data_IF_184739214070
#
_entry.id   IF_184739214070
#
_cell.length_a   1.000
_cell.length_b   1.000
_cell.length_c   1.000
_cell.angle_alpha   90.00
_cell.angle_beta   90.00
_cell.angle_gamma   90.00
#
_symmetry.space_group_name_H-M   'P 1'
#
loop_
_entity.id
_entity.type
_entity.pdbx_description
1 polymer ?
#
# COMPACT_ATOMS: atom_id res chain seq x y z
N UNK A 1 -6.25 8.58 -2.39
CA UNK A 1 -4.65 7.86 -1.07
C UNK A 1 -4.74 9.13 -0.36
N UNK A 2 -4.35 8.29 1.28
CA UNK A 2 -3.36 9.50 2.15
C UNK A 2 -2.03 8.76 1.90
N UNK A 3 -1.13 9.82 2.53
CA UNK A 3 0.59 9.76 2.34
C UNK A 3 0.74 9.96 3.55
N UNK A 4 1.85 9.03 3.96
CA UNK A 4 2.51 9.48 5.45
C UNK A 4 3.57 8.98 5.47
N UNK A 5 4.97 9.47 6.18
CA UNK A 5 5.87 9.51 6.30
C UNK A 5 6.42 8.77 7.51
N UNK A 6 7.31 7.84 7.92
CA UNK A 6 7.39 7.31 8.91
C UNK A 6 7.84 8.07 10.43
N UNK A 7 8.06 9.37 9.77
CA UNK A 7 8.75 10.39 10.73
C UNK A 7 6.80 11.15 10.99
N UNK A 8 6.06 10.93 10.60
CA UNK A 8 5.15 11.84 10.46
C UNK A 8 4.21 10.73 12.02
N UNK A 9 4.21 9.65 12.13
CA UNK A 9 4.01 8.36 12.94
C UNK A 9 4.58 8.56 14.33
N UNK A 10 3.85 8.19 15.42
CA UNK A 10 4.72 8.23 16.53
C UNK A 10 4.16 8.73 17.73
N UNK A 11 3.08 9.90 17.52
CA UNK A 11 2.61 10.89 18.22
C UNK A 11 1.82 10.35 19.02
N UNK A 12 1.55 8.62 19.42
CA UNK A 12 0.92 8.30 20.01
C UNK A 12 1.40 6.93 21.43
N UNK A 13 2.64 7.43 21.08
CA UNK A 13 3.53 6.74 21.78
C UNK A 13 4.35 5.21 21.50
N UNK A 14 5.59 4.77 21.75
CA UNK A 14 6.12 4.08 21.38
C UNK A 14 5.64 2.30 20.99
N UNK A 15 4.36 2.20 21.78
CA UNK A 15 3.59 1.16 21.28
C UNK A 15 2.25 1.05 20.59
N UNK A 16 2.20 1.83 19.96
CA UNK A 16 0.89 2.72 19.67
C UNK A 16 1.19 3.40 17.98
N UNK A 17 2.37 3.34 17.91
CA UNK A 17 2.95 4.23 16.56
C UNK A 17 2.00 3.66 15.37
N UNK A 18 1.25 4.66 14.64
CA UNK A 18 0.07 4.67 13.69
C UNK A 18 -0.83 3.38 13.95
N UNK A 19 -1.55 3.26 15.20
CA UNK A 19 -2.34 2.49 15.44
C UNK A 19 -3.96 2.55 15.35
N UNK A 20 -4.04 4.04 14.68
CA UNK A 20 -5.73 4.30 14.06
C UNK A 20 -5.36 5.05 12.63
N UNK A 21 -4.18 4.54 11.96
CA UNK A 21 -3.91 4.31 10.60
C UNK A 21 -5.12 3.90 9.77
N UNK A 22 -4.88 2.72 9.71
CA UNK A 22 -5.68 1.78 9.31
C UNK A 22 -7.19 1.75 9.64
N UNK A 23 -8.46 1.97 8.60
CA UNK A 23 -9.64 1.46 9.11
C UNK A 23 -9.90 0.24 9.19
N UNK A 24 -10.89 0.08 10.78
CA UNK A 24 -11.95 -1.47 10.46
C UNK A 24 -10.57 -1.97 12.23
N UNK A 25 -11.58 -3.08 11.92
CA UNK A 25 -10.99 -3.96 12.99
C UNK A 25 -10.22 -5.04 12.57
N UNK A 26 -9.97 -5.82 11.24
CA UNK A 26 -9.41 -6.91 10.69
C UNK A 26 -8.21 -6.68 9.55
N UNK A 27 -7.51 -7.27 9.31
CA UNK A 27 -6.36 -6.87 8.93
C UNK A 27 -6.84 -8.46 7.74
N UNK A 28 -7.09 -8.06 6.33
CA UNK A 28 -8.06 -9.23 6.06
C UNK A 28 -6.86 -10.48 5.33
N UNK A 29 -6.12 -10.15 4.45
CA UNK A 29 -4.65 -10.37 4.02
C UNK A 29 -4.19 -9.23 3.67
N UNK A 30 -2.26 -9.99 4.02
CA UNK A 30 -1.51 -8.89 3.36
C UNK A 30 -0.12 -9.93 2.92
N UNK A 31 1.00 -9.54 2.30
CA UNK A 31 2.23 -10.00 2.21
C UNK A 31 2.82 -8.90 1.94
N UNK A 32 4.18 -9.24 1.19
CA UNK A 32 5.37 -8.87 0.69
C UNK A 32 5.14 -8.85 -0.70
N UNK A 33 5.37 -7.58 -1.71
CA UNK A 33 5.29 -7.40 -3.20
C UNK A 33 7.22 -7.12 -3.79
N UNK A 34 7.57 -7.04 -4.98
CA UNK A 34 8.93 -7.14 -5.09
C UNK A 34 9.03 -6.39 -6.39
N UNK A 35 9.25 -4.74 -6.66
CA UNK A 35 8.94 -4.18 -7.94
C UNK A 35 10.51 -3.85 -8.31
N UNK A 36 10.79 -3.78 -9.54
CA UNK A 36 11.63 -3.97 -10.16
C UNK A 36 12.09 -3.81 -11.47
N UNK A 37 10.71 -3.22 -11.67
CA UNK A 37 10.77 -3.03 -13.30
C UNK A 37 9.84 -1.78 -13.37
N UNK A 38 10.08 -0.69 -14.96
CA UNK A 38 10.41 0.45 -14.70
C UNK A 38 8.76 0.59 -15.67
N UNK A 39 7.83 -0.07 -15.53
CA UNK A 39 6.38 0.05 -16.00
C UNK A 39 5.65 -0.49 -15.15
N UNK A 40 4.39 0.24 -15.11
CA UNK A 40 3.61 -0.42 -14.20
C UNK A 40 3.06 -1.33 -13.68
N UNK A 41 2.18 -2.00 -12.72
CA UNK A 41 1.97 -3.24 -12.42
C UNK A 41 0.29 -3.60 -13.32
N UNK A 42 -0.19 -4.80 -13.46
CA UNK A 42 -1.41 -4.62 -14.39
C UNK A 42 -1.38 -4.26 -15.44
N UNK A 43 -0.28 -3.78 -15.99
CA UNK A 43 -0.17 -3.33 -17.67
C UNK A 43 -1.21 -2.43 -18.03
N UNK A 44 -2.11 -2.42 -18.52
CA UNK A 44 -3.35 -0.86 -18.96
C UNK A 44 -4.29 -1.44 -18.28
N UNK A 45 -4.62 -2.40 -17.54
CA UNK A 45 -6.07 -3.14 -16.79
C UNK A 45 -5.92 -1.71 -15.61
N UNK A 46 -7.16 -2.16 -15.16
CA UNK A 46 -7.80 -1.24 -13.67
C UNK A 46 -7.18 -2.11 -12.56
N UNK A 47 -6.70 -1.80 -11.24
CA UNK A 47 -6.68 -2.49 -9.90
C UNK A 47 -6.99 -1.79 -9.23
N UNK A 48 -8.23 -2.53 -8.91
CA UNK A 48 -9.44 -1.11 -7.61
C UNK A 48 -10.07 -2.66 -7.20
N UNK A 49 -9.77 -2.41 -5.72
CA UNK A 49 -10.45 -3.18 -4.47
C UNK A 49 -11.44 -2.37 -3.87
N UNK A 50 -12.39 -3.16 -3.26
CA UNK A 50 -13.85 -2.93 -2.63
C UNK A 50 -13.23 -2.90 -0.96
N UNK A 51 -12.18 -2.78 -0.60
CA UNK A 51 -11.74 -2.50 0.78
C UNK A 51 -10.73 -1.69 0.39
N UNK A 52 -10.20 -1.24 1.66
CA UNK A 52 -8.86 -0.15 2.16
C UNK A 52 -7.50 -1.20 1.85
N UNK A 53 -6.66 -0.75 1.65
CA UNK A 53 -5.02 -1.49 1.27
C UNK A 53 -3.95 -0.32 1.64
N UNK A 54 -3.14 -0.47 2.91
CA UNK A 54 -2.05 -0.16 3.58
C UNK A 54 -0.67 -0.85 2.73
N UNK A 55 0.15 0.29 1.82
CA UNK A 55 1.35 -0.03 1.47
C UNK A 55 2.57 0.74 2.64
N UNK A 56 3.38 -0.24 2.68
CA UNK A 56 4.47 0.06 3.80
C UNK A 56 6.25 -0.15 2.77
N UNK A 57 6.30 1.27 2.46
CA UNK A 57 7.44 1.26 1.47
C UNK A 57 8.49 0.62 2.23
N UNK A 58 9.57 -0.38 2.22
CA UNK A 58 10.18 -1.12 3.21
C UNK A 58 11.85 -0.43 2.32
N UNK A 59 11.50 -0.38 1.20
CA UNK A 59 12.98 -0.49 0.48
C UNK A 59 13.11 -0.29 -0.62
N UNK A 60 13.63 0.60 -1.53
CA UNK A 60 13.93 1.32 -2.68
C UNK A 60 13.05 2.36 -3.18
N UNK A 61 13.12 2.65 -4.28
CA UNK A 61 12.62 3.79 -5.28
C UNK A 61 11.55 3.43 -6.52
N UNK A 62 10.24 4.18 -6.30
CA UNK A 62 9.72 4.65 -8.04
C UNK A 62 8.89 5.17 -8.05
N UNK A 63 7.45 4.95 -8.08
CA UNK A 63 6.22 6.24 -8.29
C UNK A 63 5.39 4.71 -8.03
N UNK A 64 4.17 5.41 -7.74
CA UNK A 64 2.90 5.21 -7.73
C UNK A 64 1.86 5.66 -8.26
N UNK A 65 0.62 4.76 -9.53
CA UNK A 65 -0.44 5.58 -10.22
C UNK A 65 -1.51 5.51 -9.38
N UNK A 66 -2.22 6.64 -9.07
CA UNK A 66 -3.50 6.36 -8.47
C UNK A 66 -4.46 7.45 -9.41
N UNK A 67 -5.73 6.74 -10.02
CA UNK A 67 -6.08 7.15 -10.75
C UNK A 67 -5.81 8.03 -12.27
N UNK A 68 -4.73 7.29 -12.09
CA UNK A 68 -3.92 8.09 -13.37
C UNK A 68 -2.78 8.99 -12.83
N UNK A 69 -2.98 9.41 -11.68
CA UNK A 69 -1.88 10.49 -11.00
C UNK A 69 -0.71 9.69 -10.75
N UNK A 70 0.50 10.31 -11.11
CA UNK A 70 1.73 9.46 -10.57
C UNK A 70 2.39 10.27 -9.22
N UNK A 71 3.08 9.88 -8.46
CA UNK A 71 3.49 10.14 -7.54
C UNK A 71 5.03 9.64 -6.97
N UNK A 72 5.82 10.03 -6.82
CA UNK A 72 7.45 9.59 -6.09
C UNK A 72 7.19 9.00 -5.02
N UNK A 73 7.23 7.68 -4.93
CA UNK A 73 7.86 6.50 -3.74
C UNK A 73 9.02 6.48 -3.67
N UNK A 74 9.35 6.12 -1.66
CA UNK A 74 10.12 5.86 -1.69
C UNK A 74 10.27 4.93 -0.29
N UNK A 75 11.46 4.36 0.22
CA UNK A 75 11.72 3.52 1.54
C UNK A 75 10.97 4.90 2.93
N UNK A 76 9.98 4.31 3.50
CA UNK A 76 10.03 5.07 4.62
C UNK A 76 8.42 6.03 4.79
N UNK A 77 7.55 5.05 3.51
CA UNK A 77 6.29 5.93 3.11
C UNK A 77 5.22 4.96 3.70
N UNK A 78 4.19 5.20 3.85
CA UNK A 78 3.32 4.67 3.85
C UNK A 78 2.08 5.49 3.57
N UNK A 79 1.33 4.45 2.41
CA UNK A 79 0.51 4.70 1.76
C UNK A 79 -1.13 3.87 1.84
N UNK A 80 -2.26 5.06 2.31
CA UNK A 80 -3.20 4.41 2.31
C UNK A 80 -4.33 4.68 1.38
N UNK A 81 -4.47 3.41 0.75
CA UNK A 81 -4.96 3.08 -0.79
C UNK A 81 -6.39 3.10 -0.19
N UNK A 82 -7.42 4.29 -0.53
CA UNK A 82 -8.97 3.81 -0.37
C UNK A 82 -9.56 2.77 -1.31
N UNK A 83 -11.26 2.51 -1.23
CA UNK A 83 -11.45 1.77 -1.90
C UNK A 83 -12.04 2.27 -3.32
N UNK A 84 -11.91 1.59 -4.39
CA UNK A 84 -12.32 2.34 -5.95
C UNK A 84 -11.54 3.18 -6.07
N UNK A 85 -10.23 3.24 -5.70
CA UNK A 85 -8.83 3.99 -6.29
C UNK A 85 -8.24 2.94 -7.13
N UNK A 86 -7.72 3.22 -8.09
CA UNK A 86 -7.15 2.44 -9.29
C UNK A 86 -6.04 2.88 -9.49
N UNK A 87 -5.13 1.50 -8.97
CA UNK A 87 -3.32 1.90 -8.15
C UNK A 87 -2.81 0.60 -9.00
N UNK A 88 -1.69 1.31 -9.41
CA UNK A 88 -0.18 0.84 -9.90
C UNK A 88 0.97 1.09 -9.42
N UNK A 89 1.84 0.51 -9.19
CA UNK A 89 3.11 0.89 -9.02
C UNK A 89 4.08 0.43 -10.09
N UNK A 90 4.91 1.41 -9.93
CA UNK A 90 5.86 1.64 -11.11
C UNK A 90 7.37 1.43 -10.29
N UNK A 91 8.31 0.24 -10.52
CA UNK A 91 9.36 0.10 -9.90
C UNK A 91 10.55 0.44 -10.53
N UNK A 92 11.88 0.21 -9.90
CA UNK A 92 13.28 1.20 -10.43
C UNK A 92 14.22 -0.21 -10.56
N UNK A 93 14.47 -0.39 -11.45
CA UNK A 93 15.83 -1.28 -11.64
C UNK A 93 17.28 -1.73 -11.03
N UNK A 94 17.32 -0.20 -10.64
CA UNK A 94 18.39 -0.08 -9.54
C UNK A 94 17.95 0.34 -8.37
N UNK A 95 16.76 0.67 -7.80
CA UNK A 95 16.76 0.22 -7.06
C UNK A 95 14.95 -0.12 -6.26
N UNK A 96 15.00 -1.34 -6.33
CA UNK A 96 14.00 -2.60 -6.64
C UNK A 96 12.69 -2.03 -5.02
N UNK A 97 11.63 -1.48 -5.20
CA UNK A 97 10.71 -1.37 -4.49
C UNK A 97 10.55 -2.68 -3.55
N UNK A 98 10.39 -2.77 -2.00
CA UNK A 98 9.93 -3.93 -1.47
C UNK A 98 8.26 -3.26 -0.35
N UNK A 99 7.78 -3.61 -0.98
CA UNK A 99 6.55 -3.02 -0.52
C UNK A 99 5.85 -4.18 0.91
N UNK A 100 5.63 -3.70 1.72
CA UNK A 100 4.81 -4.72 2.90
C UNK A 100 3.06 -4.12 2.86
N UNK A 101 2.09 -4.75 2.41
CA UNK A 101 0.85 -4.68 1.74
C UNK A 101 -0.25 -5.43 2.57
N UNK A 102 -0.90 -4.63 3.53
CA UNK A 102 -2.12 -5.33 3.73
C UNK A 102 -3.60 -4.95 3.31
N UNK A 103 -4.34 -5.75 3.16
CA UNK A 103 -5.91 -5.51 3.02
C UNK A 103 -6.82 -5.27 4.35
N UNK A 104 -7.61 -4.14 4.67
CA UNK A 104 -8.31 -3.83 5.92
C UNK A 104 -9.60 -3.57 5.91
N UNK A 105 -10.42 -3.61 6.79
CA UNK A 105 -11.65 -3.46 6.68
C UNK A 105 -12.43 -4.22 7.83
N UNK A 106 -14.05 -3.81 8.12
CA UNK A 106 -14.55 -3.90 9.53
C UNK A 106 -14.99 -6.05 9.09
N UNK A 107 -15.02 -5.94 8.47
CA UNK A 107 -15.30 -7.59 8.27
C UNK A 107 -14.16 -8.13 7.46
N UNK A 108 -13.89 -9.48 7.82
CA UNK A 108 -13.24 -10.49 7.04
C UNK A 108 -14.36 -10.69 5.61
N UNK A 109 -13.13 -10.84 4.38
CA UNK A 109 -13.63 -10.66 3.17
C UNK A 109 -13.98 -12.40 3.36
N UNK A 110 -15.05 -12.71 2.62
CA UNK A 110 -15.50 -14.19 2.27
C UNK A 110 -14.35 -14.99 1.69
N UNK A 111 -13.95 -14.05 0.51
CA UNK A 111 -13.37 -15.35 -0.35
C UNK A 111 -11.54 -15.37 0.54
N UNK A 112 -11.43 -14.94 1.31
CA UNK A 112 -10.25 -15.35 2.08
C UNK A 112 -10.10 -16.09 2.60
N UNK A 113 -11.51 -16.51 3.49
CA UNK A 113 -11.59 -17.93 4.14
C UNK A 113 -11.12 -19.33 3.26
N UNK A 114 -11.05 -19.40 1.86
CA UNK A 114 -10.92 -20.03 1.33
C UNK A 114 -9.71 -20.30 0.57
N UNK A 115 -8.78 -19.58 1.00
CA UNK A 115 -7.40 -19.43 0.11
C UNK A 115 -6.75 -20.19 1.64
#
# INVERSE_FOLDING_TARGET
MKRFSFSDLGSDGPQHVAHKLMPGAYIDHGGLSFHAVGFRTHGEGLHVHDNAELFCILQGQGEIEIDGRCEPVHAGVFLLIEPGEDLHIVGDPEHPIVNLWFHCGEERHPNQLTT
#
